data_IF_967486392753
#
_entry.id   IF_967486392753
#
_cell.length_a   1.000
_cell.length_b   1.000
_cell.length_c   1.000
_cell.angle_alpha   90.00
_cell.angle_beta   90.00
_cell.angle_gamma   90.00
#
_symmetry.space_group_name_H-M   'P 1'
#
loop_
_entity.id
_entity.type
_entity.pdbx_description
1 polymer ?
#
# COMPACT_ATOMS: atom_id res chain seq x y z
N UNK A 1 2.19 -6.89 -9.27
CA UNK A 1 2.73 -6.20 -10.33
C UNK A 1 1.83 -5.15 -10.17
N UNK A 2 2.33 -4.00 -10.61
CA UNK A 2 2.17 -2.66 -9.92
C UNK A 2 2.25 -1.79 -11.03
N UNK A 3 0.95 -1.14 -11.95
CA UNK A 3 0.43 -0.07 -12.76
C UNK A 3 0.09 1.25 -12.33
N UNK A 4 0.94 2.01 -12.95
CA UNK A 4 0.60 3.55 -12.57
C UNK A 4 0.07 3.82 -13.67
N UNK A 5 -0.88 4.91 -14.34
CA UNK A 5 -1.00 5.40 -15.22
C UNK A 5 -1.93 6.97 -14.97
N UNK A 6 -1.55 7.94 -15.55
CA UNK A 6 -2.02 9.42 -16.33
C UNK A 6 -3.42 9.49 -15.87
N UNK A 7 -4.26 9.69 -14.94
CA UNK A 7 -5.62 9.13 -14.53
C UNK A 7 -6.27 9.93 -15.74
N UNK A 8 -5.89 11.17 -16.77
CA UNK A 8 -6.73 11.81 -17.44
C UNK A 8 -6.23 11.47 -19.45
N UNK A 9 -5.07 10.80 -19.27
CA UNK A 9 -5.05 10.28 -20.49
C UNK A 9 -4.59 8.94 -20.95
N UNK A 10 -4.32 7.76 -19.80
CA UNK A 10 -4.30 6.77 -19.62
C UNK A 10 -2.91 6.10 -20.25
N UNK A 11 -1.84 7.51 -19.77
CA UNK A 11 -0.76 6.90 -20.43
C UNK A 11 0.21 6.33 -19.52
N UNK A 12 1.03 5.52 -19.63
CA UNK A 12 1.40 5.07 -18.15
C UNK A 12 2.90 5.62 -17.90
N UNK A 13 2.81 5.88 -16.40
CA UNK A 13 3.76 6.27 -15.70
C UNK A 13 5.38 5.03 -15.73
N UNK A 14 4.55 3.91 -15.09
CA UNK A 14 5.27 3.07 -15.14
C UNK A 14 3.68 1.51 -14.73
N UNK A 15 4.42 0.72 -15.73
CA UNK A 15 3.74 -0.81 -16.01
C UNK A 15 4.33 -1.79 -15.58
N UNK A 16 3.44 -2.93 -15.21
CA UNK A 16 3.87 -4.22 -14.73
C UNK A 16 5.19 -3.97 -14.06
N UNK A 17 5.23 -3.30 -12.93
CA UNK A 17 6.24 -2.90 -12.01
C UNK A 17 6.02 -3.86 -10.65
N UNK A 18 7.52 -4.73 -10.64
CA UNK A 18 7.46 -5.54 -9.20
C UNK A 18 7.62 -4.55 -8.50
N UNK A 19 7.25 -4.96 -7.29
CA UNK A 19 7.00 -4.34 -5.66
C UNK A 19 7.79 -5.27 -4.95
N UNK A 20 9.02 -5.45 -4.48
CA UNK A 20 9.77 -6.75 -3.72
C UNK A 20 8.78 -6.33 -2.26
N UNK A 21 8.55 -7.53 -1.82
CA UNK A 21 7.89 -7.77 -0.60
C UNK A 21 6.59 -7.87 -0.34
N UNK A 22 5.51 -7.86 -1.62
CA UNK A 22 4.48 -8.11 -1.64
C UNK A 22 4.28 -9.37 -2.06
N UNK A 23 3.31 -9.75 -2.08
CA UNK A 23 2.89 -11.18 -2.13
C UNK A 23 1.38 -11.41 -3.03
N UNK A 24 0.27 -11.65 -2.36
CA UNK A 24 -0.76 -11.77 -2.80
C UNK A 24 -1.61 -10.47 -2.29
N UNK A 25 -2.06 -9.63 -2.70
CA UNK A 25 -2.92 -8.66 -2.21
C UNK A 25 -4.62 -8.95 -2.75
N UNK A 26 -5.34 -8.27 -1.17
CA UNK A 26 -6.97 -8.75 -1.61
C UNK A 26 -7.39 -7.34 -1.27
N UNK A 27 -6.43 -6.34 -0.16
CA UNK A 27 -6.42 -5.34 -0.10
C UNK A 27 -6.48 -4.16 -1.39
N UNK A 28 -7.06 -3.00 -1.52
CA UNK A 28 -6.82 -1.75 -2.51
C UNK A 28 -5.92 -0.75 -1.68
N UNK A 29 -4.96 -0.63 -3.09
CA UNK A 29 -4.15 0.38 -2.55
C UNK A 29 -4.81 1.64 -2.07
N UNK A 30 -3.91 2.21 -1.17
CA UNK A 30 -4.37 3.41 -0.49
C UNK A 30 -4.02 4.74 -0.59
N UNK A 31 -4.05 5.87 -1.01
CA UNK A 31 -3.19 7.51 -0.86
C UNK A 31 -3.47 8.06 0.22
N UNK A 32 -2.29 8.33 0.82
CA UNK A 32 -2.88 9.49 1.75
C UNK A 32 -1.27 9.89 2.36
N UNK A 33 -1.21 11.49 2.82
CA UNK A 33 -0.08 12.08 2.78
C UNK A 33 1.10 11.80 2.15
N UNK A 34 0.87 11.97 1.11
CA UNK A 34 2.04 11.84 -0.54
C UNK A 34 2.43 10.71 -0.24
N UNK A 35 1.80 9.61 0.28
CA UNK A 35 1.91 8.21 -0.51
C UNK A 35 0.66 7.43 -0.44
N UNK A 36 1.66 6.19 -1.13
CA UNK A 36 0.50 5.14 -1.77
C UNK A 36 0.97 3.69 -0.64
N UNK A 37 -0.07 2.95 -0.05
CA UNK A 37 -0.24 1.78 1.12
C UNK A 37 0.03 0.93 0.14
N UNK A 38 0.11 -0.23 -0.08
CA UNK A 38 -0.03 -1.50 -0.89
C UNK A 38 0.42 -2.68 0.32
N UNK A 39 -0.65 -2.76 0.85
CA UNK A 39 -0.95 -4.43 1.75
C UNK A 39 -1.31 -5.45 1.35
N UNK A 40 -0.59 -6.19 1.15
CA UNK A 40 -0.22 -8.16 0.74
C UNK A 40 -1.13 -8.66 1.74
N UNK A 41 -1.71 -9.68 1.64
CA UNK A 41 -2.06 -11.03 2.25
C UNK A 41 -1.54 -11.24 3.61
N UNK A 42 -0.17 -11.67 3.60
CA UNK A 42 0.82 -11.89 4.95
C UNK A 42 1.11 -10.61 5.31
N UNK A 43 0.38 -9.66 5.47
CA UNK A 43 0.47 -8.27 6.94
C UNK A 43 1.82 -7.26 5.77
N UNK A 44 2.05 -7.68 5.49
CA UNK A 44 3.23 -6.50 4.49
C UNK A 44 2.59 -5.85 4.08
N UNK A 45 2.78 -4.02 4.92
CA UNK A 45 2.53 -2.70 3.53
C UNK A 45 4.05 -2.48 3.18
N UNK A 46 3.62 -2.24 2.17
CA UNK A 46 4.89 -1.42 0.98
C UNK A 46 4.34 -0.46 0.48
N UNK A 47 5.41 0.88 1.47
CA UNK A 47 4.60 2.17 1.46
C UNK A 47 5.58 2.55 0.13
N UNK A 48 4.93 3.21 -1.16
CA UNK A 48 5.76 3.76 -2.04
C UNK A 48 5.17 5.42 -2.31
N UNK A 49 6.30 6.77 -2.95
CA UNK A 49 6.17 7.71 -2.78
C UNK A 49 5.13 7.73 -3.61
N UNK A 50 4.08 8.78 -3.63
CA UNK A 50 3.23 9.60 -4.74
C UNK A 50 3.92 10.49 -5.61
N UNK A 51 4.68 10.33 -6.63
CA UNK A 51 4.77 10.28 -7.75
C UNK A 51 5.34 9.45 -9.02
N UNK A 52 5.74 9.97 -10.54
CA UNK A 52 5.72 9.79 -11.28
C UNK A 52 6.86 8.07 -11.92
N UNK A 53 7.48 8.13 -10.67
CA UNK A 53 8.62 7.02 -10.87
C UNK A 53 8.00 5.63 -9.50
N UNK A 54 8.82 4.50 -9.41
CA UNK A 54 7.99 3.89 -8.27
C UNK A 54 9.58 3.84 -7.33
N UNK A 55 9.01 4.92 -6.47
CA UNK A 55 9.87 5.15 -5.04
C UNK A 55 8.85 4.04 -4.37
N UNK A 56 10.16 3.08 -3.53
CA UNK A 56 9.67 2.47 -2.07
C UNK A 56 10.52 3.04 -1.26
N UNK A 57 9.67 3.53 -0.03
CA UNK A 57 10.42 4.84 1.03
C UNK A 57 10.12 3.40 2.33
N UNK A 58 9.18 2.85 2.45
CA UNK A 58 9.18 2.06 3.62
C UNK A 58 8.40 0.63 3.46
N UNK A 59 9.08 -0.13 3.89
CA UNK A 59 8.11 -1.70 4.45
C UNK A 59 8.19 -1.97 5.17
N UNK A 60 7.01 -2.57 6.01
CA UNK A 60 6.45 -2.45 7.58
C UNK A 60 5.46 -3.97 7.59
N UNK A 61 5.37 -4.92 8.78
CA UNK A 61 4.37 -5.96 8.81
C UNK A 61 3.56 -5.91 10.33
N UNK A 62 2.40 -6.46 9.96
CA UNK A 62 1.60 -6.95 10.79
C UNK A 62 1.49 -8.19 11.34
N UNK A 63 2.35 -8.52 11.42
CA UNK A 63 2.39 -9.82 11.56
C UNK A 63 1.14 -11.08 11.42
N UNK A 64 0.53 -10.51 10.99
CA UNK A 64 -1.03 -11.55 10.84
C UNK A 64 -1.54 -11.41 9.12
N UNK A 65 -2.27 -12.08 9.06
CA UNK A 65 -2.89 -12.42 7.29
C UNK A 65 -3.57 -10.87 7.99
N UNK A 66 -3.54 -10.01 6.38
CA UNK A 66 -4.95 -9.00 6.14
C UNK A 66 -5.85 -9.19 5.33
N UNK A 67 -7.11 -9.11 5.29
CA UNK A 67 -7.42 -9.37 3.95
C UNK A 67 -8.37 -7.66 3.47
N UNK A 68 -7.88 -7.36 4.38
CA UNK A 68 -9.18 -5.59 4.64
C UNK A 68 -8.37 -4.71 3.90
N UNK A 69 -8.56 -3.66 3.17
CA UNK A 69 -7.81 -2.23 2.72
C UNK A 69 -7.52 -1.46 3.94
N UNK A 70 -6.29 -0.91 4.62
CA UNK A 70 -5.75 0.32 5.46
C UNK A 70 -7.03 1.32 5.02
N UNK A 71 -7.54 2.03 6.39
CA UNK A 71 -8.33 3.27 7.06
C UNK A 71 -7.54 3.75 7.17
N UNK A 72 -6.86 5.27 6.33
CA UNK A 72 -6.30 6.37 6.73
C UNK A 72 -7.12 7.25 7.85
N UNK A 73 -6.90 7.95 8.71
CA UNK A 73 -7.98 9.02 9.57
C UNK A 73 -7.25 9.63 10.47
N UNK A 74 -6.83 11.29 9.62
CA UNK A 74 -6.18 12.37 10.33
C UNK A 74 -4.40 11.50 9.99
N UNK A 75 -3.72 11.41 10.89
CA UNK A 75 -2.27 11.08 11.07
C UNK A 75 -1.93 9.67 11.57
N UNK A 76 -2.97 9.05 11.37
CA UNK A 76 -2.98 7.52 11.43
C UNK A 76 -3.73 6.95 10.37
N UNK A 77 -3.06 5.66 10.48
CA UNK A 77 -3.58 4.34 9.47
C UNK A 77 -3.93 3.19 10.91
N UNK A 78 -5.57 2.92 10.35
CA UNK A 78 -6.06 1.53 10.71
C UNK A 78 -5.88 0.23 9.57
N UNK A 79 -5.12 -0.78 10.36
CA UNK A 79 -4.84 -2.08 9.85
C UNK A 79 -6.06 -3.19 10.06
N UNK A 80 -6.86 -3.71 10.07
CA UNK A 80 -7.14 -4.83 10.27
C UNK A 80 -6.67 -6.04 9.87
N UNK A 81 -6.31 -6.61 10.72
CA UNK A 81 -5.27 -8.08 10.58
C UNK A 81 -6.80 -9.04 10.79
N UNK A 82 -6.49 -10.29 10.87
CA UNK A 82 -7.10 -11.78 11.23
C UNK A 82 -7.82 -11.50 12.69
N UNK A 83 -6.78 -11.26 13.63
CA UNK A 83 -7.22 -11.15 15.15
C UNK A 83 -6.67 -9.51 15.50
N UNK A 84 -6.26 -8.35 15.11
CA UNK A 84 -6.24 -7.64 15.56
C UNK A 84 -6.87 -6.83 14.60
N UNK A 85 -7.04 -5.23 15.42
CA UNK A 85 -7.08 -4.05 14.39
C UNK A 85 -5.91 -3.09 15.05
N UNK A 86 -4.97 -2.79 14.08
CA UNK A 86 -3.59 -2.04 14.55
C UNK A 86 -3.93 -0.83 14.06
N UNK A 87 -3.25 0.04 15.01
CA UNK A 87 -3.58 1.65 14.52
C UNK A 87 -1.64 2.04 14.63
N UNK A 88 -1.27 2.59 13.60
CA UNK A 88 -0.31 2.80 13.33
C UNK A 88 -0.28 4.31 13.68
N UNK A 89 0.64 5.21 13.92
CA UNK A 89 0.49 6.72 13.97
C UNK A 89 2.19 7.09 14.70
N UNK A 90 2.38 8.06 14.63
CA UNK A 90 3.53 8.75 15.09
C UNK A 90 3.84 9.53 16.48
#
# INVERSE_FOLDING_TARGET
QLSCVDAATGKPYYMASRVPGLDTIYASPVAAGGHIYLTSRNGTTVVIKDANDLQIVATNSVGETVDATPAPVDNQIFIRGEQHLFCIAE
#
